data_IF_973966593935
#
_entry.id   IF_973966593935
#
_cell.length_a   1.000
_cell.length_b   1.000
_cell.length_c   1.000
_cell.angle_alpha   90.00
_cell.angle_beta   90.00
_cell.angle_gamma   90.00
#
_symmetry.space_group_name_H-M   'P 1'
#
loop_
_entity.id
_entity.type
_entity.pdbx_description
1 polymer ?
#
# COMPACT_ATOMS: atom_id res chain seq x y z
N UNK A 1 4.32 20.87 6.31
CA UNK A 1 3.54 20.29 5.46
C UNK A 1 2.54 19.60 5.55
N UNK A 2 1.98 19.29 6.71
CA UNK A 2 0.67 18.35 6.94
C UNK A 2 -0.38 19.05 7.14
N UNK A 3 -0.26 20.76 6.53
CA UNK A 3 -1.53 20.95 6.71
C UNK A 3 -2.05 21.67 5.08
N UNK A 4 -1.79 21.32 4.08
CA UNK A 4 -1.67 21.84 2.99
C UNK A 4 -3.57 20.86 2.09
N UNK A 5 -3.53 19.90 3.18
CA UNK A 5 -4.82 19.10 2.73
C UNK A 5 -6.03 19.80 3.18
N UNK A 6 -6.00 20.29 4.36
CA UNK A 6 -7.00 21.20 5.14
C UNK A 6 -7.78 22.44 4.46
N UNK A 7 -6.25 22.98 3.84
CA UNK A 7 -6.40 24.15 2.98
C UNK A 7 -7.31 23.95 1.74
N UNK A 8 -7.59 23.25 1.33
CA UNK A 8 -8.08 22.91 0.03
C UNK A 8 -9.78 22.62 0.59
N UNK A 9 -9.81 22.76 1.59
CA UNK A 9 -11.43 22.28 1.96
C UNK A 9 -12.28 21.35 1.00
N UNK A 10 -11.99 20.45 0.70
CA UNK A 10 -12.47 19.45 -0.69
C UNK A 10 -13.92 19.26 -0.06
N UNK A 11 -15.03 19.39 -1.23
CA UNK A 11 -16.21 19.02 -0.47
C UNK A 11 -15.93 17.34 -1.03
N UNK A 12 -15.44 16.78 -1.32
CA UNK A 12 -15.13 15.25 -1.62
C UNK A 12 -13.77 15.07 -1.43
N UNK A 13 -13.39 13.78 -1.00
CA UNK A 13 -12.14 13.30 -1.41
C UNK A 13 -12.85 11.36 -1.67
N UNK A 14 -11.62 11.35 -2.80
CA UNK A 14 -11.76 10.02 -3.38
C UNK A 14 -10.67 9.38 -3.14
N UNK A 15 -11.01 8.20 -2.90
CA UNK A 15 -9.83 7.09 -1.91
C UNK A 15 -9.45 5.97 -3.22
N UNK A 16 -8.45 6.03 -4.02
CA UNK A 16 -8.50 4.34 -4.81
C UNK A 16 -7.46 3.71 -4.07
N UNK A 17 -8.06 2.56 -3.58
CA UNK A 17 -7.55 1.27 -2.79
C UNK A 17 -7.02 0.46 -4.15
N UNK A 18 -5.85 0.58 -4.22
CA UNK A 18 -4.77 -0.18 -5.18
C UNK A 18 -4.24 -1.70 -4.63
N UNK A 19 -4.58 -1.52 -3.45
CA UNK A 19 -3.89 -2.47 -2.37
C UNK A 19 -2.16 -3.45 -2.65
N UNK A 20 -1.56 -1.98 -2.99
CA UNK A 20 -0.08 -2.00 -3.24
C UNK A 20 0.35 -2.29 -2.09
N UNK A 21 0.81 -3.65 -1.91
CA UNK A 21 1.64 -4.15 -1.05
C UNK A 21 1.14 -3.49 0.75
N UNK A 22 0.09 -4.00 1.05
CA UNK A 22 -0.41 -3.46 3.24
C UNK A 22 0.53 -4.04 3.46
N UNK A 23 1.35 -4.71 3.27
CA UNK A 23 2.77 -5.08 4.47
C UNK A 23 3.73 -3.58 4.30
N UNK A 24 3.85 -2.60 3.44
CA UNK A 24 4.17 -1.65 3.01
C UNK A 24 3.86 -0.74 4.62
N UNK A 25 2.70 -0.82 5.28
CA UNK A 25 2.41 -0.21 6.06
C UNK A 25 2.97 0.02 7.91
N UNK A 26 3.00 -1.66 7.69
CA UNK A 26 4.29 -2.52 8.75
C UNK A 26 5.57 -2.72 8.59
N UNK A 27 6.02 -1.84 7.33
CA UNK A 27 7.61 -1.84 7.05
C UNK A 27 8.32 -0.94 7.28
N UNK A 28 9.01 -0.81 8.57
CA UNK A 28 9.97 0.18 8.88
C UNK A 28 11.38 0.55 8.31
N UNK A 29 12.09 -0.45 7.85
CA UNK A 29 13.06 -0.52 7.05
C UNK A 29 13.18 -2.07 6.36
N UNK A 30 13.86 -2.18 4.79
CA UNK A 30 14.24 -3.35 4.32
C UNK A 30 15.53 -3.52 3.75
N UNK A 31 15.87 -4.65 4.13
CA UNK A 31 17.85 -4.68 3.44
C UNK A 31 17.84 -4.20 2.12
N UNK A 32 18.99 -3.04 1.68
CA UNK A 32 19.12 -2.31 0.60
C UNK A 32 18.44 -1.09 0.56
N UNK A 33 17.41 -0.58 1.39
CA UNK A 33 16.89 0.20 1.87
C UNK A 33 17.58 1.63 2.09
N UNK A 34 18.43 2.52 1.43
CA UNK A 34 19.53 3.59 2.74
C UNK A 34 18.54 3.82 3.42
N UNK A 35 17.06 4.45 4.17
CA UNK A 35 16.66 4.83 4.58
C UNK A 35 15.69 4.45 5.29
N UNK A 36 14.74 4.33 6.78
CA UNK A 36 13.76 3.78 7.16
C UNK A 36 12.59 5.26 6.86
N UNK A 37 11.52 4.20 7.13
CA UNK A 37 10.23 5.37 7.27
C UNK A 37 9.46 4.93 8.56
N UNK A 38 8.63 6.20 9.17
CA UNK A 38 8.08 5.77 10.29
C UNK A 38 6.76 5.39 10.11
N UNK A 39 6.02 4.51 10.82
CA UNK A 39 4.95 3.60 10.59
C UNK A 39 3.55 4.34 11.23
N UNK A 40 2.54 3.78 11.47
CA UNK A 40 0.87 3.86 12.36
C UNK A 40 1.40 2.68 13.11
N UNK A 41 0.90 2.68 14.23
CA UNK A 41 0.40 1.36 15.13
C UNK A 41 -1.21 1.50 15.62
N UNK A 42 -1.93 0.89 15.53
CA UNK A 42 -3.48 0.74 16.43
C UNK A 42 -2.83 0.88 18.14
N UNK A 43 -3.60 1.82 18.91
CA UNK A 43 -3.37 1.82 20.19
C UNK A 43 -4.88 0.86 20.59
N UNK A 44 -4.82 0.73 22.20
CA UNK A 44 -5.75 -0.09 22.07
C UNK A 44 -7.37 0.51 22.29
N UNK A 45 -7.76 1.73 22.24
CA UNK A 45 -8.62 2.44 21.78
C UNK A 45 -8.68 3.17 20.76
N UNK A 46 -8.27 2.08 19.20
CA UNK A 46 -8.38 2.03 18.26
C UNK A 46 -7.98 3.10 17.40
N UNK A 47 -7.40 4.03 18.29
CA UNK A 47 -6.42 5.24 17.73
C UNK A 47 -5.06 4.84 17.29
N UNK A 48 -4.79 5.69 16.21
CA UNK A 48 -3.00 5.58 15.52
C UNK A 48 -2.41 6.30 17.01
N UNK A 49 -1.09 6.07 16.80
CA UNK A 49 -0.09 6.36 17.24
C UNK A 49 1.07 6.10 16.07
N UNK A 50 1.76 7.13 16.00
CA UNK A 50 3.28 7.71 15.17
C UNK A 50 4.35 6.40 16.00
N UNK A 51 4.80 5.40 15.21
CA UNK A 51 6.01 4.79 15.68
C UNK A 51 7.13 5.26 14.73
N UNK A 52 8.18 5.05 14.85
CA UNK A 52 9.87 5.27 14.06
C UNK A 52 9.60 6.91 13.93
N UNK A 53 9.31 7.62 14.83
CA UNK A 53 9.61 8.92 15.06
C UNK A 53 10.25 9.59 16.00
N UNK A 54 11.41 9.82 15.82
CA UNK A 54 12.56 10.14 14.57
C UNK A 54 12.68 9.17 14.09
N UNK A 55 12.64 9.01 12.48
CA UNK A 55 12.84 7.63 11.89
C UNK A 55 14.71 7.19 12.64
N UNK A 56 14.32 5.93 13.13
CA UNK A 56 15.79 5.21 13.25
C UNK A 56 16.69 5.05 12.12
N UNK A 57 17.97 5.14 12.56
CA UNK A 57 18.82 4.71 11.51
C UNK A 57 19.37 2.93 11.59
N UNK A 58 18.42 2.32 10.88
CA UNK A 58 18.40 1.22 10.62
C UNK A 58 19.27 0.87 9.58
N UNK A 59 20.47 -0.39 10.13
CA UNK A 59 21.87 -0.68 9.40
C UNK A 59 20.76 -1.13 7.79
N UNK A 60 21.71 -1.03 6.41
CA UNK A 60 21.42 -0.79 5.09
C UNK A 60 20.88 -2.55 5.10
N UNK A 61 22.00 -3.76 5.46
CA UNK A 61 21.32 -4.79 5.60
C UNK A 61 20.64 -5.42 6.62
N UNK A 62 19.60 -4.72 7.00
CA UNK A 62 18.50 -5.31 7.94
C UNK A 62 16.92 -5.22 7.48
N UNK A 63 16.20 -6.06 8.39
CA UNK A 63 14.82 -6.02 7.98
C UNK A 63 13.85 -5.24 9.21
N UNK A 64 13.62 -4.47 9.56
CA UNK A 64 12.64 -3.79 10.30
C UNK A 64 10.95 -3.86 10.21
N UNK A 65 10.25 -4.51 10.80
CA UNK A 65 9.03 -3.57 10.83
C UNK A 65 7.74 -4.04 12.05
N UNK A 66 6.36 -4.11 11.43
CA UNK A 66 5.91 -3.98 12.97
C UNK A 66 5.03 -5.48 12.70
N UNK A 67 5.21 -5.98 13.81
CA UNK A 67 4.96 -7.73 13.78
C UNK A 67 3.12 -7.48 14.75
N UNK A 68 2.52 -8.63 14.64
CA UNK A 68 1.21 -8.64 14.85
C UNK A 68 0.74 -7.90 16.32
N UNK A 69 1.64 -7.74 17.14
CA UNK A 69 0.96 -6.67 18.04
C UNK A 69 1.52 -5.25 17.77
N UNK A 70 1.64 -5.27 16.34
CA UNK A 70 2.22 -3.74 15.96
C UNK A 70 3.15 -3.36 16.50
N UNK A 71 4.19 -4.31 17.18
CA UNK A 71 5.26 -3.53 18.08
C UNK A 71 6.38 -3.91 16.35
N UNK A 72 7.83 -3.04 17.10
CA UNK A 72 9.15 -2.93 16.41
C UNK A 72 9.75 -4.50 16.57
N UNK A 73 9.57 -5.28 14.95
CA UNK A 73 10.50 -6.30 15.23
C UNK A 73 11.29 -6.49 14.29
N UNK A 74 12.81 -7.35 14.70
CA UNK A 74 13.58 -7.31 13.49
C UNK A 74 13.42 -9.26 12.71
N UNK A 75 12.98 -8.66 11.00
CA UNK A 75 12.56 -9.98 10.28
C UNK A 75 13.84 -10.87 9.74
N UNK A 76 14.87 -10.26 9.48
CA UNK A 76 16.22 -10.68 8.89
C UNK A 76 17.18 -11.78 9.88
N UNK A 77 17.29 -12.62 9.31
CA UNK A 77 18.30 -13.38 9.91
C UNK A 77 20.09 -13.00 9.65
N UNK A 78 20.92 -13.67 10.64
CA UNK A 78 22.32 -13.34 9.90
C UNK A 78 23.18 -14.13 8.82
N UNK A 79 22.87 -15.03 8.19
CA UNK A 79 22.72 -15.38 6.70
C UNK A 79 22.35 -13.96 5.85
N UNK A 80 20.83 -14.14 5.73
CA UNK A 80 20.55 -12.89 4.89
C UNK A 80 21.43 -12.02 4.79
N UNK A 81 21.58 -11.16 5.83
CA UNK A 81 22.77 -10.24 5.98
C UNK A 81 24.17 -10.20 5.82
N UNK A 82 24.72 -11.30 5.56
CA UNK A 82 25.66 -11.69 5.02
C UNK A 82 25.84 -11.84 3.66
N UNK A 83 24.70 -12.62 3.18
CA UNK A 83 24.74 -12.58 1.61
C UNK A 83 24.25 -10.83 1.47
N UNK A 84 23.39 -9.95 1.99
CA UNK A 84 23.06 -8.96 1.40
C UNK A 84 24.55 -7.64 1.38
N UNK A 85 25.03 -7.76 2.30
CA UNK A 85 26.74 -7.37 2.51
C UNK A 85 27.25 -7.79 0.91
N UNK A 86 27.53 -8.99 0.85
CA UNK A 86 28.65 -9.96 -0.26
C UNK A 86 28.16 -9.39 -0.98
N UNK A 87 26.54 -9.39 -1.49
CA UNK A 87 25.99 -8.89 -2.45
C UNK A 87 26.14 -7.22 -2.73
N UNK A 88 26.17 -6.47 -2.11
CA UNK A 88 26.39 -5.51 -2.23
C UNK A 88 27.80 -4.32 -2.44
N UNK A 89 28.69 -5.50 -2.04
CA UNK A 89 30.30 -4.98 -2.07
C UNK A 89 30.53 -6.07 -3.63
N UNK A 90 30.26 -7.20 -4.13
CA UNK A 90 30.85 -7.83 -5.46
C UNK A 90 29.94 -6.74 -6.23
N UNK A 91 28.66 -6.85 -6.30
CA UNK A 91 27.59 -6.49 -7.66
C UNK A 91 27.96 -4.72 -7.53
N UNK A 92 28.22 -3.90 -6.76
CA UNK A 92 28.61 -2.27 -6.42
C UNK A 92 30.08 -1.85 -7.29
N UNK A 93 30.25 -3.07 -6.70
CA UNK A 93 31.90 -2.53 -7.34
C UNK A 93 32.73 -3.27 -8.33
N UNK A 94 32.06 -4.63 -8.95
CA UNK A 94 32.61 -5.67 -10.08
C UNK A 94 31.97 -5.22 -11.87
N UNK A 95 32.40 -5.10 -12.50
CA UNK A 95 31.79 -4.61 -13.83
C UNK A 95 31.76 -6.19 -14.52
N UNK A 96 32.57 -6.77 -13.68
CA UNK A 96 32.55 -8.27 -14.03
C UNK A 96 31.27 -9.04 -13.45
N UNK A 97 30.92 -8.94 -12.24
CA UNK A 97 29.73 -9.41 -11.89
C UNK A 97 28.34 -8.94 -12.15
N UNK A 98 28.45 -7.74 -12.49
CA UNK A 98 27.35 -7.14 -13.41
C UNK A 98 27.15 -7.67 -14.38
N UNK A 99 28.10 -8.01 -15.25
CA UNK A 99 28.14 -8.84 -16.62
C UNK A 99 27.49 -10.20 -16.39
N UNK A 100 28.06 -11.17 -15.42
CA UNK A 100 27.65 -12.00 -15.07
C UNK A 100 25.94 -11.82 -14.64
N UNK A 101 25.36 -11.03 -13.83
CA UNK A 101 24.26 -10.45 -13.12
C UNK A 101 23.20 -10.60 -14.78
N UNK A 102 23.96 -9.59 -15.57
CA UNK A 102 22.69 -9.38 -16.65
C UNK A 102 22.54 -10.88 -17.45
N UNK A 103 23.34 -11.86 -17.35
CA UNK A 103 23.38 -13.11 -18.44
C UNK A 103 22.23 -13.88 -17.19
N UNK A 104 23.18 -13.85 -16.25
CA UNK A 104 21.72 -14.76 -14.79
C UNK A 104 20.95 -14.66 -15.02
N UNK A 105 20.49 -13.25 -15.11
CA UNK A 105 18.63 -12.35 -15.39
C UNK A 105 18.11 -13.09 -16.87
N UNK A 106 18.93 -13.59 -17.79
CA UNK A 106 18.20 -14.45 -18.61
C UNK A 106 18.15 -15.84 -18.24
N UNK A 107 18.07 -16.36 -17.05
CA UNK A 107 17.76 -18.16 -16.92
C UNK A 107 17.28 -17.44 -15.41
N UNK A 108 15.88 -17.56 -15.65
CA UNK A 108 15.03 -16.95 -14.37
C UNK A 108 14.97 -18.27 -13.22
N UNK A 109 14.94 -19.05 -13.42
CA UNK A 109 15.14 -20.25 -12.51
C UNK A 109 16.31 -19.88 -11.50
N UNK A 110 17.74 -19.84 -11.47
CA UNK A 110 18.88 -19.33 -10.94
C UNK A 110 18.48 -18.00 -10.53
N UNK A 111 18.10 -16.91 -11.11
CA UNK A 111 17.57 -15.64 -10.63
C UNK A 111 16.89 -15.55 -9.53
N UNK A 112 15.54 -16.02 -9.57
CA UNK A 112 14.84 -16.81 -8.83
C UNK A 112 15.42 -16.98 -7.37
N UNK A 113 15.96 -18.47 -7.49
CA UNK A 113 17.17 -18.70 -6.26
C UNK A 113 18.34 -18.24 -5.68
N UNK A 114 18.49 -17.59 -6.48
CA UNK A 114 19.50 -16.61 -5.98
C UNK A 114 19.14 -15.58 -5.21
N UNK A 115 17.79 -14.64 -5.64
CA UNK A 115 17.08 -13.50 -4.90
C UNK A 115 16.16 -14.57 -3.94
N UNK A 116 15.99 -15.81 -3.25
CA UNK A 116 15.22 -16.04 -2.60
C UNK A 116 16.58 -16.48 -1.12
N UNK A 117 17.67 -16.45 -1.64
CA UNK A 117 19.26 -16.43 -0.88
C UNK A 117 19.20 -15.51 0.27
N UNK A 118 18.64 -14.43 -0.56
CA UNK A 118 19.08 -12.80 -0.29
C UNK A 118 18.09 -11.96 0.67
N UNK A 119 16.59 -12.61 0.15
CA UNK A 119 15.67 -12.24 0.64
C UNK A 119 15.32 -12.76 1.57
N UNK A 120 14.22 -12.03 2.52
CA UNK A 120 13.88 -12.21 3.67
C UNK A 120 12.23 -13.05 2.86
N UNK A 121 12.48 -14.34 2.96
CA UNK A 121 11.25 -14.72 1.75
C UNK A 121 10.52 -15.36 2.87
N UNK A 122 10.57 -15.76 4.02
CA UNK A 122 9.55 -16.16 4.56
C UNK A 122 9.14 -14.70 6.05
N UNK A 123 7.90 -14.44 5.81
CA UNK A 123 6.74 -15.80 6.05
C UNK A 123 5.70 -15.64 5.73
N UNK A 124 4.89 -16.73 6.03
CA UNK A 124 4.09 -17.40 4.66
C UNK A 124 2.50 -16.61 4.28
N UNK A 125 1.71 -16.48 3.36
CA UNK A 125 0.17 -16.47 3.27
C UNK A 125 -0.32 -16.19 4.02
N UNK A 126 -1.01 -14.92 4.01
CA UNK A 126 -2.32 -14.81 5.16
C UNK A 126 -2.32 -14.31 6.40
N UNK A 127 -1.02 -13.23 6.52
CA UNK A 127 -1.28 -12.53 7.78
C UNK A 127 -2.14 -11.30 7.77
N UNK A 128 -3.33 -11.61 8.60
CA UNK A 128 -4.36 -10.31 8.60
C UNK A 128 -4.15 -8.88 9.09
N UNK A 129 -2.67 -8.93 10.13
CA UNK A 129 -2.59 -8.08 10.56
C UNK A 129 -2.03 -6.63 9.92
N UNK A 130 -1.18 -6.48 8.87
CA UNK A 130 -1.03 -5.97 7.89
C UNK A 130 -2.55 -4.74 7.13
N UNK A 131 -3.64 -6.03 7.03
CA UNK A 131 -5.05 -5.47 6.89
C UNK A 131 -5.72 -4.81 7.69
N UNK A 132 -5.43 -5.10 8.93
CA UNK A 132 -6.20 -4.32 10.41
C UNK A 132 -5.47 -2.91 10.04
N UNK A 133 -4.34 -3.01 10.40
CA UNK A 133 -3.85 -1.48 10.17
C UNK A 133 -3.76 -0.78 9.22
N UNK A 134 -4.21 -1.35 8.07
CA UNK A 134 -4.34 -0.88 6.69
C UNK A 134 -6.12 -0.29 6.96
N UNK A 135 -6.81 -1.02 7.56
CA UNK A 135 -8.21 -0.70 7.89
C UNK A 135 -8.55 0.73 9.09
N UNK A 136 -7.45 0.54 10.08
CA UNK A 136 -7.26 1.17 11.13
C UNK A 136 -6.97 2.96 10.72
N UNK A 137 -5.86 2.42 9.43
CA UNK A 137 -5.59 3.95 8.93
C UNK A 137 -6.73 4.07 7.71
N UNK A 138 -7.37 3.71 7.10
CA UNK A 138 -8.45 4.24 6.43
C UNK A 138 -9.68 4.83 7.26
N UNK A 139 -9.83 4.10 8.62
CA UNK A 139 -11.21 4.62 9.71
C UNK A 139 -10.45 5.99 9.88
N UNK A 140 -9.39 5.91 10.19
CA UNK A 140 -8.67 7.60 10.85
C UNK A 140 -8.69 8.37 9.90
N UNK A 141 -8.67 8.34 8.73
CA UNK A 141 -8.53 9.26 7.71
C UNK A 141 -9.76 9.58 7.12
N UNK A 142 -10.92 8.95 7.01
CA UNK A 142 -12.56 8.82 6.50
C UNK A 142 -12.64 9.65 8.05
N UNK A 143 -12.60 9.41 9.29
CA UNK A 143 -13.26 10.17 10.21
C UNK A 143 -12.72 11.78 10.09
N UNK A 144 -11.45 11.80 9.72
CA UNK A 144 -10.43 13.07 9.58
C UNK A 144 -11.34 13.85 8.73
N UNK A 145 -11.63 13.36 7.00
CA UNK A 145 -12.44 13.91 6.38
C UNK A 145 -13.60 14.62 6.39
N UNK A 146 -14.40 13.47 7.07
CA UNK A 146 -15.76 13.47 7.74
C UNK A 146 -15.97 15.03 8.59
N UNK A 147 -14.69 14.93 9.45
CA UNK A 147 -14.93 16.05 10.44
C UNK A 147 -14.83 17.15 10.17
N UNK A 148 -13.97 17.43 8.75
CA UNK A 148 -13.77 18.69 8.31
C UNK A 148 -14.88 18.89 6.64
N UNK A 149 -15.99 18.30 7.39
CA UNK A 149 -17.44 18.67 6.29
C UNK A 149 -16.98 17.86 5.25
N UNK A 150 -16.37 17.31 4.64
CA UNK A 150 -16.43 16.09 3.16
C UNK A 150 -16.46 14.90 3.26
N UNK A 151 -17.01 14.35 2.09
CA UNK A 151 -17.36 13.03 2.20
C UNK A 151 -16.50 12.19 1.90
N UNK A 152 -16.34 11.40 2.05
CA UNK A 152 -15.14 10.14 1.74
C UNK A 152 -16.00 9.04 0.72
N UNK A 153 -15.06 9.15 -0.32
CA UNK A 153 -15.72 7.56 -1.48
C UNK A 153 -14.41 6.91 -1.16
N UNK A 154 -14.54 5.67 -1.01
CA UNK A 154 -13.91 4.45 -0.83
C UNK A 154 -13.63 3.52 -2.38
N UNK A 155 -12.74 3.57 -3.34
CA UNK A 155 -13.05 2.55 -4.33
C UNK A 155 -12.01 1.80 -4.33
N UNK A 156 -12.06 0.86 -5.15
CA UNK A 156 -11.19 -0.50 -5.57
C UNK A 156 -11.67 -1.64 -5.94
N UNK A 157 -10.52 -2.79 -5.88
CA UNK A 157 -11.30 -4.19 -6.42
C UNK A 157 -11.53 -4.23 -5.56
N UNK A 158 -12.51 -5.89 -5.64
CA UNK A 158 -13.26 -6.50 -4.63
C UNK A 158 -12.77 -7.45 -3.87
N UNK A 159 -11.28 -7.76 -4.34
CA UNK A 159 -10.78 -9.14 -3.81
C UNK A 159 -10.00 -8.49 -2.72
N UNK A 160 -9.51 -6.86 -2.71
CA UNK A 160 -8.62 -6.10 -2.32
C UNK A 160 -9.34 -5.68 -0.96
N UNK A 161 -10.72 -4.98 -1.10
CA UNK A 161 -11.28 -3.95 -0.35
C UNK A 161 -11.82 -5.37 0.82
N UNK A 162 -12.49 -6.74 -0.18
CA UNK A 162 -12.86 -7.58 0.92
C UNK A 162 -11.72 -8.26 1.94
N UNK A 163 -10.00 -7.72 1.90
CA UNK A 163 -9.19 -8.18 2.83
C UNK A 163 -9.25 -7.03 3.91
N UNK A 164 -9.84 -6.17 3.78
CA UNK A 164 -10.32 -4.48 5.00
C UNK A 164 -11.58 -5.20 5.94
N UNK A 165 -11.48 -4.54 7.13
CA UNK A 165 -12.76 -4.79 7.90
C UNK A 165 -14.09 -3.66 7.00
N UNK A 166 -15.09 -4.32 6.11
CA UNK A 166 -15.89 -3.62 5.35
C UNK A 166 -16.77 -3.16 6.67
N UNK A 167 -17.32 -3.66 7.13
CA UNK A 167 -17.98 -3.27 7.94
C UNK A 167 -18.35 -2.41 9.05
N UNK A 168 -16.55 -2.03 9.25
CA UNK A 168 -16.07 -1.07 10.82
C UNK A 168 -16.42 0.43 9.24
N UNK A 169 -15.82 0.34 8.53
CA UNK A 169 -16.05 1.67 7.44
C UNK A 169 -16.85 2.06 6.60
N UNK A 170 -17.69 0.60 6.52
CA UNK A 170 -19.38 1.06 6.14
C UNK A 170 -20.03 2.03 6.96
N UNK A 171 -19.69 1.83 8.70
CA UNK A 171 -20.33 2.34 9.67
C UNK A 171 -19.79 3.62 9.74
N UNK A 172 -18.72 4.13 8.40
CA UNK A 172 -18.05 5.63 8.61
C UNK A 172 -18.07 5.95 7.03
N UNK A 173 -18.70 5.28 6.27
CA UNK A 173 -19.15 5.74 4.59
C UNK A 173 -19.88 4.88 4.18
N UNK A 174 -21.08 5.59 3.25
CA UNK A 174 -21.84 4.39 2.90
C UNK A 174 -21.26 4.56 0.70
N UNK A 175 -20.30 5.38 0.99
CA UNK A 175 -19.50 5.29 -0.45
C UNK A 175 -18.45 4.12 -0.48
N UNK A 176 -18.99 3.40 -0.67
CA UNK A 176 -17.93 2.57 -1.14
C UNK A 176 -18.31 2.08 -2.57
N UNK A 177 -17.13 1.78 -3.49
CA UNK A 177 -17.73 1.10 -4.34
C UNK A 177 -16.85 -0.14 -5.37
N UNK A 178 -17.14 -0.66 -5.82
CA UNK A 178 -16.15 -2.28 -6.85
C UNK A 178 -15.70 -1.41 -7.67
N UNK A 179 -14.40 -2.04 -8.15
CA UNK A 179 -13.87 -1.20 -9.75
C UNK A 179 -15.02 -2.47 -10.34
N UNK A 180 -15.13 -3.48 -10.00
CA UNK A 180 -16.30 -4.48 -10.86
C UNK A 180 -17.42 -4.08 -11.40
N UNK A 181 -17.87 -3.38 -10.79
CA UNK A 181 -19.08 -2.92 -10.82
C UNK A 181 -19.44 -2.00 -12.34
N UNK A 182 -17.98 -1.48 -12.44
CA UNK A 182 -17.52 -0.52 -13.44
C UNK A 182 -17.33 -1.22 -14.87
N UNK A 183 -16.48 -2.22 -14.56
CA UNK A 183 -15.83 -3.34 -15.68
C UNK A 183 -16.65 -4.43 -16.48
N UNK A 184 -17.28 -4.65 -15.39
CA UNK A 184 -18.20 -6.28 -15.21
C UNK A 184 -17.15 -7.26 -14.84
N UNK A 185 -17.81 -8.58 -14.89
CA UNK A 185 -17.11 -10.02 -14.66
C UNK A 185 -16.59 -10.34 -15.31
N UNK A 186 -16.55 -9.61 -16.65
CA UNK A 186 -15.62 -10.39 -17.72
C UNK A 186 -14.52 -10.06 -17.87
N UNK A 187 -13.69 -10.67 -19.39
CA UNK A 187 -12.38 -10.60 -19.29
C UNK A 187 -11.56 -8.97 -18.88
N UNK A 188 -10.73 -9.05 -18.40
CA UNK A 188 -9.92 -7.76 -18.28
C UNK A 188 -8.66 -7.39 -19.35
N UNK A 189 -8.66 -8.16 -20.32
CA UNK A 189 -7.81 -7.59 -21.33
C UNK A 189 -8.20 -6.63 -22.18
N UNK A 190 -9.76 -6.16 -22.62
CA UNK A 190 -9.76 -5.22 -23.44
C UNK A 190 -9.76 -3.61 -22.31
N UNK A 191 -9.24 -3.68 -21.33
CA UNK A 191 -9.17 -2.32 -20.67
C UNK A 191 -7.84 -2.38 -19.39
N UNK A 192 -7.09 -3.15 -19.50
CA UNK A 192 -5.47 -3.21 -19.18
C UNK A 192 -4.44 -3.66 -20.68
N UNK A 193 -3.96 -2.57 -20.37
CA UNK A 193 -2.36 -2.86 -21.40
C UNK A 193 -1.91 -4.57 -21.48
N UNK A 194 -1.62 -4.75 -22.29
CA UNK A 194 -1.00 -6.18 -22.82
C UNK A 194 -0.33 -6.63 -21.75
N UNK A 195 0.93 -6.38 -21.74
CA UNK A 195 2.00 -6.89 -20.54
C UNK A 195 2.13 -5.74 -19.43
N UNK A 196 1.03 -5.48 -19.40
CA UNK A 196 0.94 -4.60 -17.53
C UNK A 196 -0.50 -4.27 -17.29
N UNK A 197 -0.89 -4.86 -16.03
CA UNK A 197 -1.65 -4.92 -15.04
C UNK A 197 -2.38 -3.02 -14.91
N UNK A 198 -1.61 -2.20 -15.42
CA UNK A 198 -2.84 -1.12 -15.25
C UNK A 198 -3.56 -0.50 -16.22
N UNK A 199 -4.74 0.15 -16.09
CA UNK A 199 -5.66 0.05 -17.19
C UNK A 199 -5.07 0.99 -18.41
N UNK A 200 -5.86 0.78 -19.61
CA UNK A 200 -5.80 1.19 -20.73
C UNK A 200 -6.46 2.60 -20.60
N UNK A 201 -6.18 3.27 -21.75
CA UNK A 201 -7.03 4.60 -21.93
C UNK A 201 -8.83 3.99 -21.68
N UNK A 202 -9.35 3.06 -22.25
CA UNK A 202 -10.78 2.89 -22.17
C UNK A 202 -11.02 2.03 -21.08
N UNK A 203 -10.42 1.72 -20.80
CA UNK A 203 -10.57 1.18 -18.84
C UNK A 203 -10.53 2.31 -17.91
N UNK A 204 -9.66 3.08 -18.23
CA UNK A 204 -9.87 4.52 -16.96
C UNK A 204 -10.97 5.55 -17.68
N UNK A 205 -11.41 5.26 -19.15
CA UNK A 205 -12.80 5.92 -19.22
C UNK A 205 -13.89 5.24 -18.77
N UNK A 206 -13.90 3.76 -19.12
CA UNK A 206 -15.28 3.08 -18.02
C UNK A 206 -15.01 3.60 -17.04
N UNK A 207 -13.87 3.34 -15.55
CA UNK A 207 -13.98 3.61 -14.72
C UNK A 207 -14.64 5.15 -14.23
N UNK A 208 -13.99 6.12 -15.11
CA UNK A 208 -14.50 7.72 -15.04
C UNK A 208 -15.93 7.55 -15.17
N UNK A 209 -16.81 6.60 -16.25
CA UNK A 209 -17.90 6.80 -16.38
C UNK A 209 -18.56 6.32 -14.89
N UNK A 210 -18.54 5.11 -14.83
CA UNK A 210 -19.42 4.62 -13.84
C UNK A 210 -18.56 5.85 -12.49
N UNK A 211 -17.90 6.28 -12.56
CA UNK A 211 -17.53 7.07 -10.92
C UNK A 211 -18.16 8.62 -11.29
N UNK A 212 -17.85 8.90 -12.11
CA UNK A 212 -18.48 10.72 -12.09
C UNK A 212 -20.08 10.70 -11.75
N UNK A 213 -21.01 10.06 -12.14
CA UNK A 213 -22.64 10.07 -11.57
C UNK A 213 -22.81 9.97 -10.24
N UNK A 214 -21.84 9.19 -9.68
CA UNK A 214 -21.87 8.60 -7.70
C UNK A 214 -21.21 10.37 -7.25
N UNK A 215 -19.76 10.62 -7.70
CA UNK A 215 -19.68 11.67 -7.39
C UNK A 215 -19.97 13.22 -7.30
N UNK A 216 -21.00 13.15 -8.60
CA UNK A 216 -22.18 14.09 -8.55
C UNK A 216 -23.29 14.18 -7.68
N UNK A 217 -23.21 12.81 -7.34
CA UNK A 217 -24.75 12.62 -6.29
C UNK A 217 -24.38 13.02 -4.55
N UNK A 218 -23.04 12.48 -4.49
CA UNK A 218 -21.97 13.19 -3.28
C UNK A 218 -22.22 14.59 -3.05
N UNK A 219 -21.75 15.26 -4.09
CA UNK A 219 -21.82 16.83 -4.27
C UNK A 219 -23.21 17.62 -4.31
N UNK A 220 -24.43 16.68 -4.07
CA UNK A 220 -25.78 17.34 -4.02
C UNK A 220 -26.21 17.13 -2.92
N UNK A 221 -25.55 16.06 -2.59
CA UNK A 221 -26.58 16.11 -1.12
C UNK A 221 -25.50 16.44 0.16
N UNK A 222 -24.70 17.48 -0.24
CA UNK A 222 -24.34 18.32 0.39
C UNK A 222 -24.86 19.69 0.66
N UNK A 223 -25.32 19.83 1.87
CA UNK A 223 -26.61 21.19 2.23
C UNK A 223 -25.42 22.65 1.53
N UNK A 224 -26.59 23.26 1.21
CA UNK A 224 -26.05 24.80 0.71
C UNK A 224 -25.65 25.39 1.81
N UNK A 225 -24.56 25.28 2.38
CA UNK A 225 -24.26 26.16 3.88
C UNK A 225 -22.84 25.63 4.36
N UNK A 226 -21.66 25.82 3.81
CA UNK A 226 -20.75 26.44 5.00
C UNK A 226 -20.07 27.49 3.82
N UNK A 227 -20.17 29.11 4.43
CA UNK A 227 -19.92 30.19 3.59
C UNK A 227 -18.31 29.71 3.96
#
# INVERSE_FOLDING_TARGET
YLNYGGLLSPAVVFFYHSANDPRNNVTLHRMRRPFGKGAFAPTPNAQLQQIGFPIPDYPLCSHFGLNEYFEIARFDFPHQRAFCLLQSVIFEHSALFSLVSINIARLPMLTSKLYNLGSTSEDPRDNEYPFELTTAILASFISEVKKDGATFVLFGERKHLLRLDLQRLQQLTSSIYFQEEALGNGPMEPWIFKHDAHFNSKGHEKLADFLIPKLISELKVLPESVP
#
